data_IF_871016258182
#
_entry.id   IF_871016258182
#
_cell.length_a   1.000
_cell.length_b   1.000
_cell.length_c   1.000
_cell.angle_alpha   90.00
_cell.angle_beta   90.00
_cell.angle_gamma   90.00
#
_symmetry.space_group_name_H-M   'P 1'
#
loop_
_entity.id
_entity.type
_entity.pdbx_description
1 polymer ?
#
# COMPACT_ATOMS: atom_id res chain seq x y z
N UNK A 1 -7.99 -17.43 24.97
CA UNK A 1 -7.84 -16.72 23.72
C UNK A 1 -8.37 -18.10 23.12
N UNK A 2 -9.84 -17.59 22.06
CA UNK A 2 -10.19 -18.68 20.86
C UNK A 2 -9.55 -18.84 20.11
N UNK A 3 -9.15 -20.47 20.06
CA UNK A 3 -8.67 -21.10 18.53
C UNK A 3 -9.45 -20.74 17.74
N UNK A 4 -9.19 -20.60 16.62
CA UNK A 4 -10.02 -20.13 15.36
C UNK A 4 -10.86 -21.29 14.97
N UNK A 5 -12.28 -21.89 15.14
CA UNK A 5 -12.24 -23.02 14.65
C UNK A 5 -13.33 -22.89 13.39
N UNK A 6 -12.83 -23.42 12.97
CA UNK A 6 -13.60 -23.56 11.51
C UNK A 6 -14.48 -24.97 10.99
N UNK A 7 -15.49 -24.96 11.23
CA UNK A 7 -16.99 -25.89 11.18
C UNK A 7 -17.13 -25.80 9.52
N UNK A 8 -17.92 -26.52 9.35
CA UNK A 8 -18.63 -26.73 7.53
C UNK A 8 -19.14 -25.59 7.16
N UNK A 9 -19.76 -25.38 7.96
CA UNK A 9 -20.39 -23.83 7.98
C UNK A 9 -19.83 -22.01 7.44
N UNK A 10 -18.52 -22.79 8.80
CA UNK A 10 -17.91 -21.20 8.63
C UNK A 10 -16.56 -21.54 7.41
N UNK A 11 -16.83 -22.56 7.32
CA UNK A 11 -15.43 -22.95 5.79
C UNK A 11 -16.06 -22.57 4.81
N UNK A 12 -17.73 -22.56 4.55
CA UNK A 12 -17.88 -22.16 3.01
C UNK A 12 -18.45 -20.90 3.02
N UNK A 13 -18.38 -20.06 4.37
CA UNK A 13 -18.93 -18.42 4.63
C UNK A 13 -17.27 -17.90 4.13
N UNK A 14 -16.41 -18.50 4.60
CA UNK A 14 -15.20 -17.78 4.17
C UNK A 14 -13.99 -18.16 3.11
N UNK A 15 -15.18 -19.49 2.50
CA UNK A 15 -14.52 -19.55 1.00
C UNK A 15 -15.22 -18.65 0.05
N UNK A 16 -16.50 -18.31 0.45
CA UNK A 16 -17.39 -17.18 -0.18
C UNK A 16 -16.44 -15.82 -0.19
N UNK A 17 -15.83 -15.61 1.29
CA UNK A 17 -15.19 -14.26 1.40
C UNK A 17 -14.01 -14.12 0.78
N UNK A 18 -13.06 -15.30 0.86
CA UNK A 18 -11.77 -15.52 -0.02
C UNK A 18 -11.85 -15.37 -1.43
N UNK A 19 -12.70 -15.46 -1.96
CA UNK A 19 -13.35 -15.12 -3.67
C UNK A 19 -13.90 -13.90 -4.24
N UNK A 20 -14.18 -13.41 -2.78
CA UNK A 20 -15.04 -12.39 -3.08
C UNK A 20 -13.68 -11.10 -2.82
N UNK A 21 -12.57 -11.05 -2.01
CA UNK A 21 -11.24 -10.29 -2.01
C UNK A 21 -10.50 -10.90 -3.05
N UNK A 22 -10.43 -12.05 -3.63
CA UNK A 22 -9.30 -12.31 -5.39
C UNK A 22 -8.45 -13.04 -4.29
N UNK A 23 -8.78 -13.90 -3.48
CA UNK A 23 -8.22 -15.14 -3.04
C UNK A 23 -8.81 -15.85 -3.31
N UNK A 24 -7.72 -17.40 -4.22
CA UNK A 24 -8.33 -18.53 -4.70
C UNK A 24 -7.61 -19.47 -4.01
N UNK A 25 -8.12 -20.92 -4.23
CA UNK A 25 -8.13 -21.99 -3.24
C UNK A 25 -7.33 -22.99 -4.49
N UNK A 26 -7.25 -22.87 -5.45
CA UNK A 26 -6.55 -23.20 -6.57
C UNK A 26 -4.77 -23.32 -6.42
N UNK A 27 -4.33 -24.14 -5.55
CA UNK A 27 -3.16 -23.89 -4.95
C UNK A 27 -2.21 -24.97 -6.18
N UNK A 28 -2.70 -25.54 -7.49
CA UNK A 28 -1.72 -25.94 -8.33
C UNK A 28 -1.34 -24.54 -9.38
N UNK A 29 -1.95 -23.51 -8.93
CA UNK A 29 -1.51 -22.47 -9.53
C UNK A 29 0.15 -21.53 -8.15
N UNK A 30 1.05 -21.02 -8.78
CA UNK A 30 2.16 -21.28 -7.80
C UNK A 30 1.75 -19.48 -6.66
N UNK A 31 1.29 -18.41 -7.60
CA UNK A 31 1.00 -17.31 -6.80
C UNK A 31 -0.15 -17.38 -5.35
N UNK A 32 -0.84 -18.85 -5.77
CA UNK A 32 -1.83 -18.90 -4.71
C UNK A 32 -1.14 -19.68 -3.88
N UNK A 33 -0.32 -20.42 -3.65
CA UNK A 33 0.36 -20.85 -2.38
C UNK A 33 0.80 -20.02 -1.61
N UNK A 34 1.44 -18.48 -1.66
CA UNK A 34 1.84 -18.00 -1.03
C UNK A 34 1.13 -16.83 -1.06
N UNK A 35 0.54 -16.52 0.68
CA UNK A 35 -0.71 -15.07 0.35
C UNK A 35 0.20 -13.98 1.55
N UNK A 36 0.30 -12.78 0.94
CA UNK A 36 0.43 -11.88 1.71
C UNK A 36 -0.77 -11.05 2.08
N UNK A 37 -0.82 -10.71 3.46
CA UNK A 37 -1.35 -9.80 3.89
C UNK A 37 -0.67 -8.35 4.28
N UNK A 38 -0.68 -7.66 3.34
CA UNK A 38 -0.06 -5.98 4.20
C UNK A 38 -1.37 -5.27 4.74
N UNK A 39 -1.45 -5.69 6.18
CA UNK A 39 -2.23 -5.62 6.84
C UNK A 39 -2.19 -4.25 8.41
N UNK A 40 -2.00 -3.11 8.20
CA UNK A 40 -1.35 -2.53 8.64
C UNK A 40 -1.88 -1.26 9.14
N UNK A 41 -1.40 0.02 9.90
CA UNK A 41 -2.08 1.25 10.10
C UNK A 41 -1.95 2.28 8.55
N UNK A 42 -2.85 3.02 8.27
CA UNK A 42 -3.08 4.03 7.12
C UNK A 42 -2.02 4.84 7.09
N UNK A 43 -1.16 5.50 6.57
CA UNK A 43 -0.04 6.53 6.12
C UNK A 43 1.12 5.60 7.08
N UNK A 44 1.57 4.61 6.85
CA UNK A 44 2.59 3.82 6.80
C UNK A 44 3.75 3.44 6.09
N UNK A 45 3.53 3.92 5.02
CA UNK A 45 3.85 3.69 3.51
C UNK A 45 3.92 2.12 3.21
N UNK A 46 2.49 1.54 3.32
CA UNK A 46 2.02 -0.06 2.92
C UNK A 46 1.57 0.15 1.18
N UNK A 47 1.43 1.25 0.77
CA UNK A 47 1.27 1.64 -0.88
C UNK A 47 2.91 1.17 -1.43
N UNK A 48 3.20 1.80 -0.99
CA UNK A 48 5.03 1.12 -1.67
C UNK A 48 5.51 -0.18 -1.66
N UNK A 49 5.02 -0.78 0.03
CA UNK A 49 5.01 -2.38 -0.19
C UNK A 49 4.33 -3.11 -1.27
N UNK A 50 3.06 -2.91 -1.30
CA UNK A 50 2.00 -3.11 -1.92
C UNK A 50 2.64 -3.53 -3.54
N UNK A 51 2.72 -2.08 -3.91
CA UNK A 51 3.27 -1.68 -5.01
C UNK A 51 4.52 -2.36 -5.84
N UNK A 52 5.88 -2.68 -5.04
CA UNK A 52 6.96 -3.40 -5.00
C UNK A 52 6.73 -4.73 -4.99
N UNK A 53 5.59 -5.40 -4.39
CA UNK A 53 5.17 -7.04 -4.22
C UNK A 53 4.50 -7.13 -5.47
N UNK A 54 3.77 -6.55 -5.62
CA UNK A 54 2.93 -6.52 -7.13
C UNK A 54 3.79 -6.74 -8.47
N UNK A 55 5.06 -5.51 -8.55
CA UNK A 55 5.54 -5.52 -9.37
C UNK A 55 7.13 -6.24 -9.93
N UNK A 56 7.17 -6.80 -8.95
CA UNK A 56 8.11 -7.51 -8.89
C UNK A 56 7.79 -9.71 -8.72
N UNK A 57 6.48 -9.31 -8.19
CA UNK A 57 6.01 -10.58 -7.95
C UNK A 57 4.40 -11.12 -8.39
N UNK A 58 4.40 -10.52 -8.92
CA UNK A 58 2.39 -10.78 -8.69
C UNK A 58 2.14 -12.24 -9.51
N UNK A 59 2.97 -12.70 -10.18
CA UNK A 59 3.19 -14.47 -10.68
C UNK A 59 3.27 -15.53 -9.73
N UNK A 60 4.19 -15.02 -8.56
CA UNK A 60 4.45 -15.88 -7.42
C UNK A 60 4.04 -15.76 -6.15
N UNK A 61 3.07 -14.27 -5.76
CA UNK A 61 2.17 -13.91 -4.77
C UNK A 61 0.92 -13.63 -4.90
N UNK A 62 0.25 -13.55 -4.36
CA UNK A 62 -0.86 -13.15 -3.73
C UNK A 62 -1.05 -12.07 -2.67
N UNK A 63 -1.09 -11.07 -2.88
CA UNK A 63 -1.53 -9.13 -2.42
C UNK A 63 -2.25 -9.09 -1.87
N UNK A 64 -3.03 -9.04 -0.56
CA UNK A 64 -4.20 -8.48 -0.32
C UNK A 64 -3.36 -7.20 0.61
N UNK A 65 -4.31 -5.92 0.56
CA UNK A 65 -3.92 -4.54 1.36
C UNK A 65 -5.35 -4.48 1.75
N UNK A 66 -4.82 -4.31 3.34
CA UNK A 66 -6.02 -3.98 4.28
C UNK A 66 -5.53 -3.24 4.96
N UNK A 67 -6.61 -2.03 5.82
CA UNK A 67 -6.01 -1.59 7.48
C UNK A 67 -6.99 -1.93 7.85
N UNK A 68 -8.45 -2.51 8.06
CA UNK A 68 -8.86 -2.95 9.15
C UNK A 68 -10.43 -3.47 8.35
N UNK A 69 -11.27 -4.02 9.55
CA UNK A 69 -12.50 -4.99 9.26
C UNK A 69 -13.28 -3.90 8.43
N UNK A 70 -13.58 -2.54 8.43
CA UNK A 70 -14.14 -1.52 7.96
C UNK A 70 -13.89 -1.82 6.16
N UNK A 71 -12.87 -1.64 5.85
CA UNK A 71 -12.64 -2.33 4.59
C UNK A 71 -13.32 -3.05 4.08
N UNK A 72 -12.92 -4.62 4.98
CA UNK A 72 -13.61 -5.42 4.17
C UNK A 72 -15.22 -5.10 3.57
N UNK A 73 -15.91 -4.59 4.88
CA UNK A 73 -17.22 -4.03 4.21
C UNK A 73 -17.20 -3.13 3.26
N UNK A 74 -16.27 -2.22 3.00
CA UNK A 74 -16.72 -0.99 2.16
C UNK A 74 -16.24 -1.40 0.89
N UNK A 75 -14.97 -1.93 0.62
CA UNK A 75 -14.45 -2.18 -0.57
C UNK A 75 -14.78 -4.16 -0.91
N UNK A 76 -15.98 -4.63 -0.04
CA UNK A 76 -16.16 -6.26 -0.89
C UNK A 76 -17.63 -6.60 -0.37
N UNK A 77 -18.05 -5.33 0.26
CA UNK A 77 -19.58 -6.23 1.31
C UNK A 77 -19.70 -7.58 2.27
N UNK A 78 -18.07 -7.39 2.41
CA UNK A 78 -17.90 -8.52 3.37
C UNK A 78 -18.04 -8.26 5.13
N UNK A 79 -19.01 -8.46 5.79
CA UNK A 79 -19.53 -8.16 7.55
C UNK A 79 -19.68 -9.57 8.23
N UNK A 80 -19.27 -10.53 7.99
CA UNK A 80 -19.50 -11.36 8.39
C UNK A 80 -18.00 -11.99 8.84
N UNK A 81 -16.94 -11.52 8.55
CA UNK A 81 -15.43 -11.73 8.91
C UNK A 81 -14.40 -10.93 9.38
N UNK A 82 -13.41 -11.48 9.88
CA UNK A 82 -12.61 -10.11 10.07
C UNK A 82 -11.42 -10.72 9.33
N UNK A 83 -10.62 -9.59 9.64
CA UNK A 83 -9.07 -9.60 8.50
C UNK A 83 -8.27 -10.92 9.47
N UNK A 84 -8.18 -10.87 10.58
CA UNK A 84 -7.56 -12.14 11.15
C UNK A 84 -8.40 -13.70 11.33
N UNK A 85 -9.74 -13.78 10.93
CA UNK A 85 -10.04 -14.48 10.47
C UNK A 85 -9.64 -15.38 9.08
N UNK A 86 -9.93 -14.48 8.02
CA UNK A 86 -9.22 -14.42 7.19
C UNK A 86 -7.90 -15.20 6.79
N UNK A 87 -7.19 -14.17 7.91
CA UNK A 87 -5.58 -14.83 7.66
C UNK A 87 -5.52 -16.28 8.25
N UNK A 88 -6.09 -16.82 9.31
CA UNK A 88 -5.96 -17.59 10.10
C UNK A 88 -6.79 -19.01 8.92
N UNK A 89 -7.56 -18.38 8.36
CA UNK A 89 -8.71 -19.67 7.56
C UNK A 89 -7.29 -19.71 6.12
N UNK A 90 -7.04 -19.69 5.45
CA UNK A 90 -6.05 -19.07 4.79
C UNK A 90 -4.83 -20.32 5.07
N UNK A 91 -4.28 -19.76 6.09
CA UNK A 91 -3.54 -20.88 6.88
C UNK A 91 -3.82 -22.12 7.08
N UNK A 92 -5.50 -22.30 7.42
CA UNK A 92 -5.74 -23.58 7.81
C UNK A 92 -6.02 -24.28 6.41
N UNK A 93 -6.15 -23.94 5.22
CA UNK A 93 -6.30 -24.36 3.87
C UNK A 93 -4.78 -24.71 3.17
N UNK A 94 -3.80 -24.39 4.10
CA UNK A 94 -2.54 -24.95 3.60
C UNK A 94 -1.49 -23.75 3.02
N UNK A 95 -1.90 -22.58 2.75
CA UNK A 95 -1.23 -21.71 2.51
C UNK A 95 -0.01 -20.77 3.20
N UNK A 96 0.41 -20.99 2.98
CA UNK A 96 2.08 -20.00 2.96
C UNK A 96 1.68 -18.70 3.09
N UNK A 97 1.21 -18.15 4.60
CA UNK A 97 0.33 -16.87 4.74
C UNK A 97 1.69 -15.77 5.55
N UNK A 98 2.27 -14.64 5.00
CA UNK A 98 2.78 -13.61 5.57
C UNK A 98 2.00 -12.77 6.10
N UNK A 99 2.05 -11.39 7.11
CA UNK A 99 0.96 -10.58 7.53
C UNK A 99 2.40 -9.66 7.98
N UNK A 100 2.75 -8.38 6.80
CA UNK A 100 3.18 -7.50 7.12
C UNK A 100 2.81 -6.01 7.91
N UNK A 101 3.20 -5.70 8.70
CA UNK A 101 2.82 -4.59 9.94
C UNK A 101 4.14 -3.51 9.30
N UNK A 102 3.50 -2.40 9.65
CA UNK A 102 4.74 -1.33 8.96
C UNK A 102 4.48 -0.12 10.42
N UNK A 103 5.79 0.23 10.98
CA UNK A 103 5.74 1.03 11.77
C UNK A 103 6.49 2.15 11.57
N UNK A 104 5.58 3.53 11.44
CA UNK A 104 6.66 4.70 11.11
C UNK A 104 6.36 5.59 12.67
N UNK A 105 7.24 6.49 12.43
CA UNK A 105 7.76 7.67 13.47
C UNK A 105 6.63 8.45 13.77
N UNK A 106 6.33 8.51 15.23
CA UNK A 106 4.95 9.46 15.74
C UNK A 106 4.57 10.44 14.77
N UNK A 107 5.34 11.34 15.23
CA UNK A 107 5.13 13.03 14.63
C UNK A 107 4.90 12.91 12.75
N UNK A 108 5.99 11.93 12.61
CA UNK A 108 5.53 12.23 11.09
C UNK A 108 4.36 11.07 10.37
N UNK A 109 3.61 10.29 11.24
CA UNK A 109 2.84 9.38 11.56
C UNK A 109 0.80 10.21 11.57
N UNK A 110 1.42 11.12 12.68
CA UNK A 110 0.09 12.35 12.61
C UNK A 110 -0.13 13.00 11.81
N UNK A 111 1.08 13.67 11.43
CA UNK A 111 0.83 14.94 10.05
C UNK A 111 0.26 13.83 8.79
N UNK A 112 0.82 12.80 8.46
CA UNK A 112 0.40 12.15 7.19
C UNK A 112 -0.77 11.72 7.19
N UNK A 113 -1.13 11.41 8.76
CA UNK A 113 -2.94 11.06 8.98
C UNK A 113 -3.83 12.46 8.77
N UNK A 114 -3.41 13.46 9.32
CA UNK A 114 -3.84 15.22 8.88
C UNK A 114 -3.96 15.08 7.73
N UNK A 115 -2.81 14.89 7.34
CA UNK A 115 -2.97 15.53 5.46
C UNK A 115 -3.50 14.77 4.63
N UNK A 116 -4.18 13.35 5.06
CA UNK A 116 -4.70 13.02 4.02
C UNK A 116 -5.87 13.48 3.60
N UNK A 117 -6.65 13.97 4.59
CA UNK A 117 -8.11 14.42 4.49
C UNK A 117 -8.34 15.66 4.95
N UNK A 118 -7.11 16.38 4.77
CA UNK A 118 -7.53 18.07 5.64
C UNK A 118 -8.46 18.73 4.73
N UNK A 119 -8.79 18.95 4.05
CA UNK A 119 -9.56 19.24 2.60
C UNK A 119 -10.83 19.14 2.92
N UNK A 120 -10.71 17.77 2.84
CA UNK A 120 -12.10 16.54 2.87
C UNK A 120 -12.83 16.80 4.45
N UNK A 121 -12.06 16.26 5.32
CA UNK A 121 -12.44 16.19 6.37
C UNK A 121 -12.12 17.36 7.64
N UNK A 122 -10.95 17.66 7.45
CA UNK A 122 -10.85 18.65 8.53
C UNK A 122 -11.07 19.84 8.71
N UNK A 123 -11.39 20.20 7.00
CA UNK A 123 -11.69 21.78 7.22
C UNK A 123 -12.60 22.26 6.61
N UNK A 124 -13.11 20.54 5.87
CA UNK A 124 -14.89 20.56 4.85
C UNK A 124 -14.50 21.83 3.61
N UNK A 125 -13.16 21.76 3.24
CA UNK A 125 -13.36 22.82 1.98
C UNK A 125 -12.56 22.97 1.14
N UNK A 126 -12.55 23.14 -0.08
CA UNK A 126 -11.65 22.63 -1.39
C UNK A 126 -9.87 23.80 -0.90
N UNK A 127 -9.52 22.18 -2.05
CA UNK A 127 -7.80 22.67 -1.53
C UNK A 127 -7.66 24.34 -2.16
N UNK A 128 -8.34 24.65 -2.91
CA UNK A 128 -7.89 26.14 -3.48
C UNK A 128 -8.12 27.22 -2.30
N UNK A 129 -9.66 26.66 -1.36
CA UNK A 129 -9.69 27.70 -0.60
C UNK A 129 -8.59 27.46 0.60
N UNK A 130 -8.46 25.86 0.95
CA UNK A 130 -7.31 26.11 1.83
C UNK A 130 -6.00 26.59 1.70
N UNK A 131 -5.41 26.71 0.22
CA UNK A 131 -3.94 27.43 0.31
C UNK A 131 -4.40 28.79 0.75
N UNK A 132 -5.30 29.35 1.04
CA UNK A 132 -5.72 31.04 1.64
C UNK A 132 -5.58 31.44 2.87
N UNK A 133 -5.38 30.02 4.32
CA UNK A 133 -5.55 29.65 5.31
C UNK A 133 -4.16 30.03 5.59
N UNK A 134 -4.35 30.81 6.61
CA UNK A 134 -3.05 30.97 7.49
C UNK A 134 -2.56 29.45 8.25
N UNK A 135 -1.28 29.75 8.65
CA UNK A 135 -0.93 28.85 8.79
C UNK A 135 -0.83 28.55 10.17
N UNK A 136 -1.02 28.99 10.97
CA UNK A 136 -1.55 28.99 12.15
C UNK A 136 -2.81 28.64 12.54
N UNK A 137 -3.45 28.98 11.57
CA UNK A 137 -4.80 28.01 11.86
C UNK A 137 -4.80 26.31 11.96
N UNK A 138 -3.91 26.03 10.32
CA UNK A 138 -3.89 24.68 10.25
C UNK A 138 -2.94 23.81 11.74
N UNK A 139 -2.11 24.90 11.72
CA UNK A 139 -1.22 24.36 13.17
C UNK A 139 -2.00 24.23 14.46
N UNK A 140 -2.75 25.28 14.55
CA UNK A 140 -4.01 25.33 15.80
C UNK A 140 -4.62 24.02 15.49
N UNK A 141 -5.05 23.48 14.44
CA UNK A 141 -6.32 22.39 14.06
C UNK A 141 -5.43 21.08 14.74
N UNK A 142 -3.95 21.11 13.97
CA UNK A 142 -3.48 20.16 13.58
C UNK A 142 -2.85 19.53 15.68
N UNK A 143 -2.53 20.38 16.40
CA UNK A 143 -2.40 20.48 17.86
C UNK A 143 -3.53 20.24 18.78
N UNK A 144 -4.88 20.60 18.39
CA UNK A 144 -6.05 20.18 19.05
C UNK A 144 -6.66 18.22 18.51
N UNK A 145 -5.91 17.97 17.92
CA UNK A 145 -6.17 16.66 16.72
C UNK A 145 -4.93 15.62 17.51
N UNK A 146 -3.90 16.41 17.78
CA UNK A 146 -2.26 15.48 18.23
C UNK A 146 -2.23 14.04 18.54
N UNK A 147 -3.07 14.13 20.22
CA UNK A 147 -3.18 12.73 21.22
C UNK A 147 -3.86 12.06 20.55
N UNK A 148 -4.75 12.09 19.46
CA UNK A 148 -6.07 11.52 19.00
C UNK A 148 -5.74 10.76 17.72
N UNK A 149 -5.15 11.74 16.90
CA UNK A 149 -4.17 11.57 15.62
C UNK A 149 -3.41 10.27 15.79
N UNK A 150 -3.63 9.09 14.90
CA UNK A 150 -2.98 7.33 14.65
C UNK A 150 -3.27 6.93 16.45
N UNK A 151 -4.03 6.14 16.88
CA UNK A 151 -3.76 5.35 18.23
C UNK A 151 -3.49 4.20 17.72
N UNK A 152 -2.93 3.06 18.73
CA UNK A 152 -2.68 2.23 18.70
C UNK A 152 -1.14 0.94 17.77
N UNK A 153 -1.15 0.03 17.98
CA UNK A 153 -0.01 -0.79 17.70
C UNK A 153 -0.70 -2.14 17.06
N UNK A 154 -1.10 -2.27 15.81
CA UNK A 154 -1.52 -3.18 15.14
C UNK A 154 -0.80 -4.55 15.04
N UNK A 155 0.96 -4.90 15.90
CA UNK A 155 1.46 -5.87 16.03
C UNK A 155 1.64 -6.64 17.23
N UNK A 156 0.96 -5.42 18.54
CA UNK A 156 0.58 -5.86 19.84
C UNK A 156 -0.44 -5.76 20.11
N UNK A 157 -1.77 -5.50 19.40
CA UNK A 157 -2.71 -5.10 19.77
C UNK A 157 -4.44 -5.90 18.45
N UNK A 158 -3.82 -6.14 17.55
CA UNK A 158 -4.26 -6.64 16.41
C UNK A 158 -4.08 -8.13 16.24
N UNK A 159 -3.05 -8.18 16.00
CA UNK A 159 -3.22 -10.03 15.66
C UNK A 159 -3.24 -10.95 16.78
N UNK A 160 -3.21 -10.65 18.06
CA UNK A 160 -3.51 -11.55 19.06
C UNK A 160 -2.36 -12.91 19.49
N UNK A 161 -1.06 -11.89 18.68
CA UNK A 161 0.60 -12.58 19.20
C UNK A 161 0.98 -12.53 20.57
N UNK A 162 1.11 -13.80 21.32
CA UNK A 162 1.01 -13.75 22.80
C UNK A 162 2.96 -12.92 22.99
N UNK A 163 2.72 -11.99 23.53
CA UNK A 163 4.09 -11.24 24.26
C UNK A 163 5.10 -12.10 24.32
N UNK A 164 5.68 -13.08 24.67
CA UNK A 164 6.18 -13.98 24.84
C UNK A 164 6.94 -14.48 23.80
N UNK A 165 6.42 -14.25 22.78
CA UNK A 165 7.20 -14.43 20.92
C UNK A 165 7.50 -13.38 20.52
N UNK A 166 7.75 -11.91 21.10
CA UNK A 166 8.16 -10.92 20.76
C UNK A 166 8.81 -9.99 22.13
N UNK A 167 9.90 -10.36 21.67
CA UNK A 167 10.36 -9.39 22.72
C UNK A 167 11.24 -7.85 22.48
N UNK A 168 11.39 -7.84 21.26
CA UNK A 168 12.34 -6.77 20.91
C UNK A 168 12.32 -6.69 19.18
N UNK A 169 12.61 -5.42 19.02
CA UNK A 169 12.93 -5.30 17.59
C UNK A 169 14.44 -5.65 16.96
N UNK A 170 14.37 -6.26 16.50
CA UNK A 170 15.84 -6.51 15.59
C UNK A 170 16.47 -5.28 14.66
N UNK A 171 17.35 -4.32 15.20
CA UNK A 171 17.94 -3.12 15.07
C UNK A 171 18.87 -3.86 13.82
N UNK A 172 19.62 -4.46 14.05
CA UNK A 172 20.41 -4.95 13.11
C UNK A 172 20.06 -5.35 11.75
N UNK A 173 18.91 -5.96 11.90
CA UNK A 173 18.54 -6.78 10.55
C UNK A 173 17.40 -5.69 10.22
N UNK A 174 16.78 -4.92 11.21
CA UNK A 174 15.62 -3.99 10.84
C UNK A 174 14.15 -4.34 10.30
N UNK A 175 13.98 -5.04 10.87
CA UNK A 175 12.50 -6.00 11.31
C UNK A 175 12.12 -6.87 12.56
N UNK A 176 11.40 -7.09 12.90
CA UNK A 176 11.08 -7.77 13.71
C UNK A 176 9.67 -9.52 12.93
N UNK A 177 10.56 -10.23 13.34
CA UNK A 177 10.30 -11.64 12.82
C UNK A 177 9.57 -12.36 13.79
N UNK A 178 8.06 -12.67 13.78
CA UNK A 178 7.69 -13.70 14.34
C UNK A 178 6.55 -14.78 13.64
N UNK A 179 6.59 -16.00 14.40
CA UNK A 179 5.59 -17.34 14.01
C UNK A 179 4.95 -17.37 14.48
N UNK A 180 3.50 -17.62 14.52
CA UNK A 180 2.65 -17.91 15.42
C UNK A 180 1.35 -18.32 14.61
N UNK A 181 1.10 -19.88 15.11
CA UNK A 181 -0.32 -20.75 14.24
C UNK A 181 0.69 -20.82 12.94
N UNK A 182 2.00 -21.18 12.32
CA UNK A 182 2.54 -21.27 11.27
C UNK A 182 2.00 -20.13 10.36
N UNK A 183 1.88 -18.61 10.86
CA UNK A 183 2.18 -17.96 9.85
C UNK A 183 3.15 -16.97 10.37
N UNK A 184 3.68 -15.69 9.08
CA UNK A 184 4.25 -15.38 9.31
C UNK A 184 4.15 -14.34 9.91
N UNK A 185 4.56 -13.31 10.63
CA UNK A 185 4.19 -11.83 11.31
C UNK A 185 5.46 -11.08 10.75
N UNK A 186 5.85 -10.03 9.93
CA UNK A 186 6.75 -8.99 9.59
C UNK A 186 6.64 -7.82 9.69
N UNK A 187 7.08 -7.28 11.06
CA UNK A 187 6.99 -5.62 11.25
C UNK A 187 8.04 -4.96 11.16
N UNK A 188 7.82 -4.28 9.79
CA UNK A 188 9.02 -3.11 9.22
C UNK A 188 8.66 -2.11 10.14
N UNK A 189 9.88 -0.69 9.32
CA UNK A 189 9.98 0.78 9.86
C UNK A 189 9.78 1.57 8.62
N UNK A 190 9.57 2.47 8.06
CA UNK A 190 9.26 3.08 7.18
C UNK A 190 10.70 4.07 7.20
N UNK A 191 11.33 3.88 7.88
CA UNK A 191 12.47 5.11 8.30
C UNK A 191 14.15 3.90 7.66
N UNK A 192 13.75 2.50 7.08
CA UNK A 192 14.21 1.37 6.85
C UNK A 192 13.98 1.11 5.71
N UNK A 193 13.22 2.05 4.66
CA UNK A 193 12.60 1.43 3.50
C UNK A 193 13.80 1.66 2.28
N UNK A 194 15.01 1.94 2.64
CA UNK A 194 16.14 1.82 1.85
C UNK A 194 16.44 0.32 2.18
N UNK A 195 15.98 -0.34 3.01
CA UNK A 195 16.61 -1.59 3.17
C UNK A 195 15.83 -2.95 3.10
N UNK A 196 14.17 -2.53 2.69
CA UNK A 196 13.60 -3.35 2.47
C UNK A 196 13.31 -4.18 1.35
N UNK A 197 14.52 -3.96 0.11
CA UNK A 197 14.73 -4.83 -0.63
C UNK A 197 15.24 -6.25 -0.10
N UNK A 198 16.06 -6.13 0.70
CA UNK A 198 17.68 -6.92 1.27
C UNK A 198 16.48 -7.79 2.34
N UNK A 199 15.59 -6.66 3.42
CA UNK A 199 14.79 -7.60 4.30
C UNK A 199 13.61 -8.81 3.27
N UNK A 200 13.36 -8.64 2.20
CA UNK A 200 12.06 -9.04 1.45
C UNK A 200 13.09 -10.57 0.68
N UNK A 201 14.64 -10.23 0.16
CA UNK A 201 15.20 -11.42 -0.28
C UNK A 201 15.42 -12.09 0.80
N UNK A 202 15.78 -11.74 2.44
CA UNK A 202 15.70 -12.64 3.51
C UNK A 202 14.64 -13.63 3.78
N UNK A 203 13.25 -12.33 3.67
CA UNK A 203 12.46 -13.13 4.03
C UNK A 203 11.71 -14.49 3.33
N UNK A 204 11.22 -13.78 2.13
CA UNK A 204 10.67 -14.22 1.01
C UNK A 204 11.28 -15.43 0.35
N UNK A 205 12.97 -15.13 0.29
CA UNK A 205 13.44 -15.31 -1.08
C UNK A 205 13.25 -14.96 -2.18
N UNK A 206 12.58 -13.55 -2.43
CA UNK A 206 12.89 -13.21 -3.88
C UNK A 206 13.24 -11.66 -4.03
N UNK A 207 13.59 -11.19 -4.83
CA UNK A 207 14.25 -10.24 -5.40
C UNK A 207 13.16 -9.00 -5.54
N UNK A 208 13.14 -8.31 -4.35
CA UNK A 208 11.80 -7.07 -4.19
C UNK A 208 12.24 -5.48 -4.23
N UNK A 209 11.82 -5.23 -5.75
CA UNK A 209 12.42 -3.69 -5.96
C UNK A 209 11.37 -2.92 -5.65
N UNK A 210 11.71 -2.08 -4.71
CA UNK A 210 11.13 -1.07 -3.91
C UNK A 210 10.71 0.11 -4.83
N UNK A 211 9.42 0.45 -4.83
CA UNK A 211 9.02 1.59 -5.51
C UNK A 211 7.90 2.76 -4.84
N UNK A 212 8.82 3.61 -5.03
CA UNK A 212 8.12 4.78 -4.05
C UNK A 212 7.05 5.42 -5.32
N UNK A 213 5.35 5.04 -4.72
CA UNK A 213 4.79 5.43 -4.44
C UNK A 213 3.65 6.54 -4.46
N UNK A 214 4.36 6.75 -3.17
CA UNK A 214 3.73 8.00 -2.38
C UNK A 214 4.44 8.73 -1.83
N UNK A 215 4.61 10.38 -2.34
CA UNK A 215 5.35 11.20 -2.55
C UNK A 215 3.70 12.12 -1.65
N UNK A 216 3.81 12.72 -0.82
CA UNK A 216 2.46 14.15 -0.67
C UNK A 216 3.24 15.16 -1.91
N UNK A 217 4.44 15.28 -2.27
CA UNK A 217 4.83 15.71 -2.84
C UNK A 217 4.19 15.81 -4.71
N UNK A 218 3.34 14.48 -4.79
CA UNK A 218 2.71 14.59 -6.06
C UNK A 218 1.06 14.91 -5.77
N UNK A 219 0.65 15.46 -4.61
CA UNK A 219 -0.88 16.27 -4.45
C UNK A 219 -0.95 17.40 -4.26
N UNK A 220 -2.37 17.77 -4.68
CA UNK A 220 -2.29 18.92 -4.57
C UNK A 220 -2.38 20.11 -3.59
N UNK A 221 -2.01 19.23 -2.43
CA UNK A 221 -2.00 19.67 -1.27
C UNK A 221 -0.53 19.97 -0.50
N UNK A 222 0.61 19.79 -1.44
CA UNK A 222 1.92 19.95 -1.71
C UNK A 222 2.18 20.97 -0.75
N UNK A 223 2.39 22.13 -1.47
CA UNK A 223 2.60 23.46 -0.81
C UNK A 223 1.94 23.41 0.33
N UNK A 224 0.54 22.80 0.68
CA UNK A 224 0.23 23.04 2.25
C UNK A 224 1.14 22.68 3.31
N UNK A 225 1.15 21.37 2.78
CA UNK A 225 1.79 20.34 3.63
C UNK A 225 3.59 20.67 3.79
N UNK A 226 4.41 21.32 2.36
CA UNK A 226 5.53 22.30 2.62
C UNK A 226 5.64 22.70 4.01
N UNK A 227 4.46 24.07 3.29
CA UNK A 227 4.90 25.45 4.29
C UNK A 227 4.24 25.07 6.09
N UNK A 228 3.73 23.70 6.17
CA UNK A 228 3.20 23.58 7.57
C UNK A 228 4.73 22.52 8.29
N UNK A 229 5.28 21.99 7.29
CA UNK A 229 6.21 21.17 7.83
C UNK A 229 7.53 22.13 8.08
N UNK A 230 7.92 23.15 7.51
CA UNK A 230 8.75 24.61 7.63
C UNK A 230 8.44 25.09 8.75
N UNK A 231 6.73 25.30 9.23
CA UNK A 231 6.53 25.95 10.51
C UNK A 231 6.26 25.85 11.42
N UNK A 232 6.11 24.07 11.34
CA UNK A 232 5.58 23.58 12.41
C UNK A 232 6.57 23.76 13.85
N UNK A 233 6.06 24.16 15.18
CA UNK A 233 7.22 24.09 16.13
C UNK A 233 5.94 22.59 16.99
N UNK A 234 6.71 21.87 17.41
CA UNK A 234 5.60 21.05 18.04
C UNK A 234 5.62 21.25 19.75
N UNK A 235 4.13 21.29 20.40
CA UNK A 235 4.28 21.78 22.11
C UNK A 235 4.75 20.51 23.05
N UNK A 236 5.49 21.67 23.83
CA UNK A 236 6.62 20.88 24.82
C UNK A 236 5.91 19.04 25.41
N UNK A 237 4.64 19.58 26.00
CA UNK A 237 3.66 18.44 26.20
C UNK A 237 3.41 17.67 25.22
N UNK A 238 3.55 17.27 23.97
CA UNK A 238 3.02 16.82 23.21
C UNK A 238 4.55 15.65 22.80
N UNK A 239 6.09 16.31 22.83
CA UNK A 239 7.31 15.64 23.07
C UNK A 239 7.12 14.72 24.14
N UNK A 240 6.47 15.39 25.51
CA UNK A 240 6.56 14.07 26.61
C UNK A 240 5.62 12.83 26.28
N UNK A 241 4.76 13.11 25.47
CA UNK A 241 3.40 11.90 25.42
C UNK A 241 4.69 11.17 24.09
N UNK A 242 4.90 11.60 23.30
CA UNK A 242 6.12 10.32 22.53
C UNK A 242 6.91 9.97 23.24
N UNK A 243 7.49 10.71 24.16
CA UNK A 243 8.27 10.09 24.57
C UNK A 243 8.28 8.51 25.60
N UNK A 244 7.39 8.98 26.17
CA UNK A 244 6.98 7.88 27.23
C UNK A 244 6.04 6.42 26.25
N UNK A 245 5.98 7.13 24.89
CA UNK A 245 5.16 5.91 24.33
C UNK A 245 5.43 4.78 24.08
N UNK A 246 4.63 3.78 24.37
CA UNK A 246 5.15 2.10 24.14
C UNK A 246 5.87 2.00 22.74
N UNK A 247 5.23 2.15 21.69
CA UNK A 247 5.63 1.58 20.33
C UNK A 247 6.74 2.92 20.22
N UNK A 248 6.93 3.63 20.50
CA UNK A 248 8.08 4.67 20.36
C UNK A 248 9.53 4.04 20.87
N UNK A 249 9.48 3.68 22.10
CA UNK A 249 9.54 2.55 23.54
C UNK A 249 10.47 1.25 22.64
N UNK A 250 9.82 0.74 21.86
CA UNK A 250 9.92 -0.90 21.35
C UNK A 250 10.58 -0.83 19.98
N UNK A 251 9.88 0.10 18.95
CA UNK A 251 10.64 0.16 17.50
C UNK A 251 11.60 0.94 17.29
N UNK A 252 12.19 1.56 18.44
CA UNK A 252 13.55 3.04 18.20
C UNK A 252 14.55 2.17 19.29
N UNK A 253 15.97 2.09 19.09
CA UNK A 253 16.91 1.89 19.47
C UNK A 253 17.29 3.50 20.62
N UNK A 254 18.20 3.38 22.09
CA UNK A 254 18.19 4.30 22.36
C UNK A 254 18.65 5.87 22.07
N UNK A 255 19.49 5.11 20.89
CA UNK A 255 20.18 6.46 19.93
C UNK A 255 19.49 6.83 19.50
N UNK A 256 18.79 6.21 18.12
CA UNK A 256 17.61 6.43 17.92
C UNK A 256 16.21 7.52 18.13
N UNK A 257 16.26 7.15 19.38
CA UNK A 257 15.14 8.00 20.66
C UNK A 257 15.74 9.28 20.77
N UNK A 258 16.74 9.07 21.05
CA UNK A 258 17.79 9.99 21.31
C UNK A 258 17.54 11.50 20.11
N UNK A 259 18.26 10.99 18.80
CA UNK A 259 18.08 11.74 18.02
C UNK A 259 17.26 12.40 17.66
N UNK A 260 15.81 11.24 17.41
CA UNK A 260 14.47 11.45 17.21
C UNK A 260 13.83 13.07 17.75
N UNK A 261 13.82 12.66 19.35
CA UNK A 261 13.58 13.37 20.42
C UNK A 261 14.15 14.85 20.01
N UNK A 262 15.72 15.05 19.87
CA UNK A 262 16.38 16.09 19.24
C UNK A 262 16.13 17.07 18.35
N UNK A 263 15.78 16.54 17.82
CA UNK A 263 14.95 16.48 16.18
C UNK A 263 13.71 17.95 16.70
N UNK A 264 13.01 17.26 17.87
CA UNK A 264 11.87 18.18 17.70
C UNK A 264 11.88 18.89 18.93
N UNK A 265 12.74 18.48 20.21
CA UNK A 265 13.12 19.73 20.71
C UNK A 265 13.86 20.82 20.29
N UNK A 266 14.68 20.76 19.52
CA UNK A 266 15.24 21.69 18.28
C UNK A 266 13.72 22.50 18.17
N UNK A 267 13.00 22.13 17.81
CA UNK A 267 11.84 22.59 16.89
C UNK A 267 10.86 22.85 17.69
N UNK A 268 11.24 23.03 18.77
CA UNK A 268 9.66 23.10 20.02
C UNK A 268 9.63 24.13 20.42
N UNK A 269 7.76 24.61 21.29
CA UNK A 269 7.90 26.01 21.62
C UNK A 269 7.94 25.68 23.10
N UNK A 270 8.23 26.51 23.66
CA UNK A 270 8.43 26.38 25.16
C UNK A 270 6.80 25.84 26.29
N UNK A 271 5.79 26.64 25.34
CA UNK A 271 4.34 26.81 25.51
C UNK A 271 3.44 25.05 25.55
N UNK A 272 3.25 25.04 26.89
CA UNK A 272 1.85 23.78 26.58
C UNK A 272 1.20 24.18 25.43
N UNK A 273 0.33 23.07 24.89
CA UNK A 273 -1.18 23.08 24.36
C UNK A 273 -2.22 22.06 24.89
N UNK A 274 -3.10 23.28 24.88
CA UNK A 274 -4.13 21.87 25.39
C UNK A 274 -5.18 21.51 24.00
N UNK A 275 -5.08 19.63 23.80
CA UNK A 275 -5.63 19.30 22.98
C UNK A 275 -6.96 18.98 23.31
N UNK A 276 -8.17 18.49 22.57
CA UNK A 276 -8.85 18.36 22.64
C UNK A 276 -8.95 16.97 23.85
N UNK A 277 -9.88 16.55 23.92
CA UNK A 277 -10.24 15.98 25.44
C UNK A 277 -11.03 14.85 24.12
N UNK A 278 -11.46 13.42 25.03
CA UNK A 278 -11.91 12.64 24.16
C UNK A 278 -13.42 13.14 23.63
N UNK A 279 -14.17 13.87 24.39
CA UNK A 279 -15.52 14.47 24.34
C UNK A 279 -15.39 15.05 23.21
N UNK A 280 -14.60 16.17 23.34
CA UNK A 280 -14.75 17.12 22.11
C UNK A 280 -14.29 16.85 21.05
N UNK A 281 -13.23 15.48 21.18
CA UNK A 281 -12.68 15.15 19.70
C UNK A 281 -13.88 14.06 18.89
N UNK A 282 -14.58 13.50 19.97
CA UNK A 282 -15.83 12.71 19.37
C UNK A 282 -16.75 13.67 18.53
N UNK A 283 -17.22 15.17 19.59
CA UNK A 283 -18.35 15.99 18.86
C UNK A 283 -17.57 16.39 17.51
N UNK A 284 -16.41 16.63 17.77
CA UNK A 284 -15.34 17.27 16.50
C UNK A 284 -15.22 16.19 15.18
N UNK A 285 -15.51 14.81 15.63
CA UNK A 285 -15.49 13.86 14.72
C UNK A 285 -16.70 14.17 14.19
N UNK A 286 -18.03 13.69 14.57
CA UNK A 286 -19.35 13.92 13.98
C UNK A 286 -19.43 15.34 13.43
N UNK A 287 -19.21 16.36 13.40
CA UNK A 287 -19.50 17.86 12.64
C UNK A 287 -18.35 17.12 11.45
N UNK A 288 -17.32 17.01 11.76
CA UNK A 288 -16.36 16.58 10.65
C UNK A 288 -17.03 15.53 9.56
N UNK A 289 -18.09 14.29 9.80
CA UNK A 289 -18.58 13.36 9.43
C UNK A 289 -19.92 13.87 8.77
N UNK A 290 -20.88 14.59 9.42
CA UNK A 290 -22.19 15.19 8.98
C UNK A 290 -21.70 16.07 8.05
N UNK A 291 -20.45 16.82 7.64
CA UNK A 291 -20.61 17.70 6.99
C UNK A 291 -19.38 17.29 5.56
N UNK A 292 -18.93 16.47 5.62
CA UNK A 292 -18.02 15.67 4.70
C UNK A 292 -18.74 15.89 3.18
N UNK A 293 -18.08 16.78 2.41
CA UNK A 293 -18.58 17.17 1.40
C UNK A 293 -18.31 16.09 -0.15
N UNK A 294 -17.46 15.23 -0.05
CA UNK A 294 -16.49 14.30 -0.85
C UNK A 294 -16.37 12.83 0.17
N UNK A 295 -17.11 11.40 -0.11
CA UNK A 295 -16.96 10.50 -0.40
C UNK A 295 -16.06 9.62 -1.68
N UNK A 296 -14.81 10.21 -1.90
CA UNK A 296 -13.96 10.08 -2.77
C UNK A 296 -13.52 8.50 -2.24
N UNK A 297 -13.40 7.54 -2.48
CA UNK A 297 -12.84 6.14 -2.68
C UNK A 297 -11.79 6.64 -3.59
N UNK A 298 -10.46 6.60 -3.51
CA UNK A 298 -9.32 6.70 -4.36
C UNK A 298 -9.25 5.16 -4.85
N UNK A 299 -10.18 5.09 -6.23
CA UNK A 299 -9.88 3.66 -7.02
C UNK A 299 -9.04 3.29 -7.50
N UNK A 300 -7.79 3.74 -7.42
CA UNK A 300 -6.33 4.17 -8.47
C UNK A 300 -5.14 4.20 -7.66
N UNK A 301 -4.84 4.01 -6.65
CA UNK A 301 -4.20 4.99 -5.56
C UNK A 301 -2.64 3.59 -5.60
N UNK A 302 -2.77 2.43 -6.33
CA UNK A 302 -1.60 1.92 -6.60
C UNK A 302 -1.05 2.57 -8.23
N UNK A 303 0.14 1.66 -7.98
CA UNK A 303 1.10 1.12 -9.19
C UNK A 303 0.33 0.15 -10.03
N UNK A 304 -0.07 -0.57 -9.15
CA UNK A 304 -0.32 -1.84 -9.89
C UNK A 304 -1.70 -2.36 -9.08
N UNK A 305 -2.66 -2.87 -9.32
CA UNK A 305 -3.59 -4.08 -9.16
C UNK A 305 -3.48 -5.37 -9.18
N UNK A 306 -2.42 -5.59 -9.71
CA UNK A 306 -2.28 -7.14 -9.34
C UNK A 306 -2.87 -7.96 -10.54
N UNK A 307 -3.28 -7.00 -11.61
CA UNK A 307 -3.81 -8.23 -12.52
C UNK A 307 -3.01 -8.80 -13.40
N UNK A 308 -3.04 -10.18 -13.54
CA UNK A 308 -2.14 -11.00 -14.19
C UNK A 308 -2.86 -11.38 -15.57
N UNK A 309 -3.01 -10.06 -16.51
CA UNK A 309 -3.56 -10.97 -17.98
C UNK A 309 -1.84 -10.37 -18.52
N UNK A 310 -1.83 -11.11 -19.64
CA UNK A 310 -0.51 -10.75 -20.64
C UNK A 310 -0.40 -9.30 -20.63
N UNK A 311 -1.30 -8.08 -21.21
CA UNK A 311 -1.08 -6.93 -21.53
C UNK A 311 -0.56 -6.02 -20.06
N UNK A 312 -1.15 -6.73 -18.83
CA UNK A 312 -0.51 -5.89 -17.91
C UNK A 312 0.79 -6.56 -17.54
N UNK A 313 1.06 -7.86 -17.24
CA UNK A 313 2.33 -8.48 -17.31
C UNK A 313 3.42 -8.26 -17.69
N UNK A 314 2.98 -7.65 -19.10
CA UNK A 314 3.87 -6.96 -20.20
C UNK A 314 4.29 -5.77 -19.40
N UNK A 315 3.70 -4.92 -19.11
CA UNK A 315 3.67 -3.31 -18.70
C UNK A 315 4.33 -3.73 -17.65
N UNK A 316 4.04 -4.62 -16.76
CA UNK A 316 4.87 -4.72 -15.52
C UNK A 316 6.25 -5.16 -15.50
N UNK A 317 6.40 -6.01 -16.66
CA UNK A 317 8.03 -6.24 -16.99
C UNK A 317 8.97 -5.41 -17.44
N UNK A 318 8.47 -4.23 -18.26
CA UNK A 318 9.18 -2.88 -18.54
C UNK A 318 9.46 -1.83 -17.20
N UNK A 319 8.56 -1.66 -16.68
CA UNK A 319 7.99 -1.17 -15.48
C UNK A 319 9.52 -1.77 -14.41
N UNK A 320 9.32 -2.98 -13.88
CA UNK A 320 10.71 -3.26 -13.31
C UNK A 320 11.76 -3.18 -13.95
N UNK A 321 11.87 -3.13 -15.20
CA UNK A 321 13.05 -3.03 -15.79
C UNK A 321 14.18 -1.70 -15.63
N UNK A 322 12.99 -0.56 -15.80
CA UNK A 322 12.68 0.98 -15.10
C UNK A 322 13.72 0.67 -13.89
N UNK A 323 12.93 0.43 -12.74
CA UNK A 323 13.23 0.30 -11.45
C UNK A 323 14.57 -0.43 -11.74
N UNK A 324 14.88 -1.40 -12.08
CA UNK A 324 16.18 -2.13 -11.66
C UNK A 324 17.35 -1.36 -12.36
N UNK A 325 17.09 -0.70 -13.23
CA UNK A 325 17.93 0.73 -13.65
C UNK A 325 17.99 1.88 -12.76
N UNK A 326 17.53 2.15 -10.95
CA UNK A 326 17.04 3.13 -10.51
C UNK A 326 16.18 4.30 -11.01
N UNK A 327 15.59 3.95 -11.96
CA UNK A 327 14.76 5.18 -12.76
C UNK A 327 13.36 5.46 -11.87
N UNK A 328 12.48 6.29 -11.76
CA UNK A 328 11.64 6.93 -10.85
C UNK A 328 10.60 6.17 -12.02
N UNK A 329 9.17 5.71 -11.15
CA UNK A 329 8.75 4.70 -12.28
C UNK A 329 7.02 5.87 -11.48
N UNK A 330 7.16 6.85 -12.70
CA UNK A 330 5.63 7.43 -12.76
C UNK A 330 5.05 6.90 -13.38
N UNK A 331 4.56 5.82 -13.98
CA UNK A 331 3.57 4.88 -14.97
C UNK A 331 2.74 4.29 -13.78
N UNK A 332 1.56 4.36 -14.26
CA UNK A 332 0.51 3.28 -13.24
C UNK A 332 -0.49 1.93 -14.49
N UNK A 333 -0.21 0.63 -14.03
CA UNK A 333 -0.52 0.04 -14.65
C UNK A 333 -2.17 -0.24 -14.28
N UNK A 334 -2.62 0.03 -15.70
CA UNK A 334 -4.59 0.36 -15.38
C UNK A 334 -4.44 -0.74 -16.55
N UNK A 335 -5.52 -1.95 -15.85
CA UNK A 335 -5.95 -2.87 -17.03
C UNK A 335 -6.83 -2.23 -18.04
N UNK A 336 -7.12 -1.32 -18.30
CA UNK A 336 -7.97 -0.93 -19.64
C UNK A 336 -6.99 -0.54 -20.39
N UNK A 337 -6.05 0.44 -19.75
CA UNK A 337 -5.29 1.37 -21.07
C UNK A 337 -3.86 0.40 -20.94
N UNK A 338 -3.56 -0.79 -20.34
CA UNK A 338 -2.55 -1.51 -20.96
C UNK A 338 -3.19 -2.96 -21.69
N UNK A 339 -4.62 -2.99 -21.72
CA UNK A 339 -5.18 -3.87 -22.79
C UNK A 339 -4.66 -2.97 -24.20
N UNK A 340 -5.27 -1.99 -24.23
CA UNK A 340 -5.57 -1.06 -25.35
C UNK A 340 -4.28 -0.53 -25.81
N UNK A 341 -3.34 -0.53 -25.01
CA UNK A 341 -1.60 -0.31 -25.51
C UNK A 341 -0.88 -1.96 -26.15
N UNK A 342 -1.27 -3.10 -25.73
CA UNK A 342 -0.94 -4.11 -26.24
C UNK A 342 -1.26 -4.13 -27.31
N UNK A 343 -2.78 -4.33 -27.61
CA UNK A 343 -3.70 -4.36 -28.67
C UNK A 343 -3.15 -3.32 -29.86
N UNK A 344 -2.94 -2.16 -29.36
CA UNK A 344 -2.18 -1.28 -30.62
C UNK A 344 -0.74 -1.57 -31.08
N UNK A 345 0.28 -2.18 -30.31
CA UNK A 345 1.19 -2.43 -30.63
C UNK A 345 1.05 -4.07 -31.72
N UNK A 346 0.32 -4.72 -31.34
CA UNK A 346 -0.08 -5.85 -32.21
C UNK A 346 -0.44 -6.00 -33.46
N UNK A 347 -1.01 -4.97 -33.37
CA UNK A 347 -1.70 -4.22 -34.51
C UNK A 347 -0.01 -3.59 -35.44
N UNK A 348 0.42 -3.13 -34.96
CA UNK A 348 1.24 -2.40 -35.47
C UNK A 348 2.55 -3.25 -36.20
N UNK A 349 3.09 -4.13 -35.21
CA UNK A 349 3.70 -5.41 -35.51
C UNK A 349 3.30 -6.43 -36.80
N UNK A 350 1.65 -6.77 -36.68
CA UNK A 350 0.89 -7.34 -37.94
C UNK A 350 1.22 -6.85 -39.02
N UNK A 351 0.90 -5.28 -39.19
CA UNK A 351 0.48 -4.02 -40.25
C UNK A 351 2.14 -4.47 -41.11
N UNK A 352 3.57 -4.25 -40.05
CA UNK A 352 4.64 -4.57 -40.78
C UNK A 352 5.25 -5.74 -41.07
N UNK A 353 4.28 -7.18 -40.61
CA UNK A 353 4.90 -8.05 -41.54
C UNK A 353 3.89 -8.65 -42.37
N UNK A 354 3.19 -7.79 -42.93
CA UNK A 354 2.13 -7.81 -44.36
C UNK A 354 2.96 -7.40 -45.25
N UNK A 355 3.52 -5.93 -44.73
CA UNK A 355 4.47 -5.18 -45.78
C UNK A 355 5.78 -6.18 -46.11
N UNK A 356 5.92 -6.78 -45.07
CA UNK A 356 7.51 -7.53 -45.18
C UNK A 356 7.26 -8.96 -46.25
N UNK A 357 6.10 -9.30 -46.19
CA UNK A 357 5.14 -10.29 -47.15
C UNK A 357 5.11 -10.10 -48.34
N UNK A 358 4.68 -8.79 -48.66
CA UNK A 358 4.70 -8.01 -49.85
C UNK A 358 5.88 -8.32 -50.92
N UNK A 359 6.89 -8.29 -50.35
CA UNK A 359 8.44 -8.04 -51.02
C UNK A 359 8.87 -9.17 -51.67
N UNK A 360 8.23 -10.23 -51.15
CA UNK A 360 9.35 -11.35 -52.08
C UNK A 360 8.89 -11.62 -53.74
N UNK A 361 9.87 -11.68 -53.89
CA UNK A 361 9.83 -11.60 -55.65
C UNK A 361 9.42 -12.74 -56.16
N UNK A 362 7.91 -12.65 -56.70
CA UNK A 362 7.23 -13.48 -57.59
C UNK A 362 7.80 -14.08 -58.56
N UNK A 363 8.50 -15.13 -58.87
CA UNK A 363 9.20 -15.48 -60.24
C UNK A 363 8.10 -15.76 -60.65
N UNK A 364 8.39 -14.85 -61.94
CA UNK A 364 7.79 -15.10 -62.91
C UNK A 364 7.98 -16.50 -64.24
N UNK A 365 6.85 -17.08 -64.03
CA UNK A 365 6.98 -18.48 -64.56
C UNK A 365 6.19 -18.12 -66.12
N UNK A 366 6.98 -18.17 -66.90
CA UNK A 366 6.92 -17.80 -68.68
C UNK A 366 6.16 -18.99 -69.06
N UNK A 367 4.76 -18.96 -69.31
CA UNK A 367 4.65 -19.92 -69.97
C UNK A 367 3.78 -19.72 -70.99
N UNK A 368 4.78 -20.14 -72.45
CA UNK A 368 3.95 -19.89 -74.03
C UNK A 368 2.53 -20.15 -74.07
N UNK A 369 2.18 -19.39 -74.83
CA UNK A 369 0.59 -19.71 -75.30
C UNK A 369 1.10 -19.58 -77.11
N UNK A 370 0.69 -20.62 -77.75
CA UNK A 370 0.47 -20.70 -79.31
C UNK A 370 -1.09 -20.74 -79.20
N UNK A 371 -1.14 -18.98 -80.06
CA UNK A 371 -1.95 -19.20 -80.54
C UNK A 371 -1.97 -20.34 -81.73
N UNK A 372 -3.60 -20.68 -82.31
CA UNK A 372 -4.26 -21.47 -82.91
C UNK A 372 -4.98 -20.87 -83.39
N UNK A 373 -4.73 -20.96 -84.93
CA UNK A 373 -5.93 -20.05 -86.02
C UNK A 373 -6.41 -21.24 -86.20
N UNK A 374 -7.81 -21.25 -86.37
CA UNK A 374 -8.24 -22.25 -87.50
C UNK A 374 -9.95 -21.36 -88.20
N UNK A 375 -9.97 -20.68 -89.00
CA UNK A 375 -11.30 -20.59 -89.51
C UNK A 375 -12.37 -21.65 -90.21
N UNK A 376 -13.37 -21.68 -90.02
CA UNK A 376 -14.53 -21.86 -90.54
C UNK A 376 -15.84 -22.00 -89.77
#
# INVERSE_FOLDING_TARGET
MSEFIFDEIRINELKEVNSRIGIKDDLSVEKNKTLIFVYCPPKVGSTTVVSSLRLSASNKLTVIHLHNDIMLKVLFNVTNATVNQIIHFNKFLGKNVYVIDIYRTPVEHKMSSFFENIDTFHFNSSIENLKTYSIDRIIKRFNYLFPHLVTGDYYRETYNIPTQQYNSFDFENKYLLTQHNGITYVKLRLKDSHAWRDIFKKILQMDIYIVSDYETDNKNIKEIYKNFKTNYKIPKNFIDTIKNSPQFLFYNDINERNEYLKTWEDKSVSDEFTPFHTEEYDFYNKISMDNHHMNEIQDQHYIDCGCSCIACDRKRKILLEKAKRGEKINDKIIHGKSKTEYLMEKIKNNTFTILKKSNKPRKIIKSNFMVQHHLS
#
